data_IF_043948649034
#
_entry.id   IF_043948649034
#
_cell.length_a   1.000
_cell.length_b   1.000
_cell.length_c   1.000
_cell.angle_alpha   90.00
_cell.angle_beta   90.00
_cell.angle_gamma   90.00
#
_symmetry.space_group_name_H-M   'P 1'
#
loop_
_entity.id
_entity.type
_entity.pdbx_description
1 polymer ?
#
# COMPACT_ATOMS: atom_id res chain seq x y z
N UNK A 1 -3.28 73.12 29.05
CA UNK A 1 -3.64 71.77 30.02
C UNK A 1 -3.67 70.56 28.87
N UNK A 2 -3.32 70.24 27.92
CA UNK A 2 -3.77 68.91 26.68
C UNK A 2 -3.77 67.59 27.73
N UNK A 3 -5.45 67.25 27.90
CA UNK A 3 -5.63 65.88 28.28
C UNK A 3 -5.17 64.57 26.68
N UNK A 4 -3.95 63.99 27.05
CA UNK A 4 -3.91 62.90 26.40
C UNK A 4 -5.47 61.91 26.37
N UNK A 5 -5.76 61.39 25.61
CA UNK A 5 -6.52 60.03 25.60
C UNK A 5 -5.97 59.21 25.17
N UNK A 6 -5.61 58.32 26.05
CA UNK A 6 -4.89 56.87 25.84
C UNK A 6 -6.23 55.90 25.39
N UNK A 7 -5.95 55.67 23.76
CA UNK A 7 -6.88 54.51 23.29
C UNK A 7 -6.48 53.40 23.45
N UNK A 8 -6.88 52.50 23.97
CA UNK A 8 -6.06 51.15 24.15
C UNK A 8 -7.02 50.45 23.06
N UNK A 9 -6.32 49.86 22.00
CA UNK A 9 -6.53 48.95 21.32
C UNK A 9 -6.09 47.62 21.56
N UNK A 10 -7.40 47.31 22.25
CA UNK A 10 -7.77 45.40 22.20
C UNK A 10 -7.76 44.93 20.98
N UNK A 11 -6.63 43.90 20.39
CA UNK A 11 -6.52 43.73 19.36
C UNK A 11 -7.23 41.77 20.23
N UNK A 12 -8.57 41.61 19.72
CA UNK A 12 -9.25 40.28 20.23
C UNK A 12 -8.63 39.27 18.79
N UNK A 13 -7.54 38.42 19.17
CA UNK A 13 -7.12 37.73 18.18
C UNK A 13 -8.22 36.52 18.05
N UNK A 14 -9.34 36.17 17.56
CA UNK A 14 -9.89 35.32 16.93
C UNK A 14 -8.65 34.35 16.70
N UNK A 15 -8.95 33.31 17.59
CA UNK A 15 -8.50 31.78 17.15
C UNK A 15 -9.63 31.22 16.55
N UNK A 16 -9.90 31.07 15.03
CA UNK A 16 -10.66 30.63 14.27
C UNK A 16 -10.07 28.75 14.54
N UNK A 17 -10.36 28.26 15.11
CA UNK A 17 -10.51 26.78 15.12
C UNK A 17 -11.22 26.44 13.69
N UNK A 18 -10.41 26.20 12.45
CA UNK A 18 -11.04 25.62 11.35
C UNK A 18 -10.86 24.10 11.43
N UNK A 19 -12.46 23.73 12.57
CA UNK A 19 -12.67 21.88 12.52
C UNK A 19 -12.46 22.06 11.08
N UNK A 20 -11.26 21.30 10.72
CA UNK A 20 -11.97 20.31 9.74
C UNK A 20 -12.84 18.86 9.82
N UNK A 21 -13.79 19.11 8.84
CA UNK A 21 -14.90 18.52 9.11
C UNK A 21 -14.81 17.55 9.02
N UNK A 22 -15.40 16.54 10.11
CA UNK A 22 -15.17 14.86 9.90
C UNK A 22 -15.50 13.84 9.36
N UNK A 23 -15.31 13.15 8.68
CA UNK A 23 -15.97 12.24 7.61
C UNK A 23 -16.06 11.06 8.36
N UNK A 24 -17.19 10.02 8.61
CA UNK A 24 -17.48 8.77 9.01
C UNK A 24 -16.43 8.09 8.31
N UNK A 25 -15.77 7.39 8.93
CA UNK A 25 -14.68 6.13 8.30
C UNK A 25 -15.36 4.82 7.81
N UNK A 26 -16.41 4.63 8.66
CA UNK A 26 -17.51 3.41 8.50
C UNK A 26 -16.51 2.18 9.00
N UNK A 27 -15.32 2.58 9.85
CA UNK A 27 -14.69 1.30 9.92
C UNK A 27 -15.34 0.01 10.53
N UNK A 28 -14.49 -1.20 9.50
CA UNK A 28 -15.56 -2.05 9.73
C UNK A 28 -15.42 -3.24 11.06
N UNK A 29 -16.27 -3.82 11.31
CA UNK A 29 -16.27 -4.57 13.07
C UNK A 29 -14.79 -5.34 13.09
N UNK A 30 -14.16 -4.86 14.24
CA UNK A 30 -13.16 -5.63 15.16
C UNK A 30 -12.90 -7.27 15.66
N UNK A 31 -12.29 -7.54 14.97
CA UNK A 31 -12.77 -9.05 16.05
C UNK A 31 -10.96 -9.46 16.12
N UNK A 32 -10.70 -9.73 17.57
CA UNK A 32 -10.02 -9.75 17.73
C UNK A 32 -9.00 -11.41 17.52
N UNK A 33 -8.71 -11.58 16.86
CA UNK A 33 -7.94 -13.60 15.85
C UNK A 33 -6.74 -13.62 16.31
N UNK A 34 -5.84 -14.22 17.02
CA UNK A 34 -4.90 -14.93 17.39
C UNK A 34 -3.41 -14.62 16.56
N UNK A 35 -2.89 -14.04 16.30
CA UNK A 35 -1.73 -14.35 15.44
C UNK A 35 -0.60 -15.50 15.74
N UNK A 36 -0.66 -16.34 15.19
CA UNK A 36 1.03 -17.02 15.41
C UNK A 36 2.10 -16.18 15.79
N UNK A 37 3.09 -16.60 16.78
CA UNK A 37 4.25 -16.02 17.01
C UNK A 37 5.35 -15.56 16.49
N UNK A 38 5.33 -16.81 15.21
CA UNK A 38 5.78 -16.47 14.10
C UNK A 38 6.09 -15.20 13.16
N UNK A 39 4.67 -15.01 12.90
CA UNK A 39 4.19 -13.92 12.14
C UNK A 39 4.68 -12.25 12.42
N UNK A 40 4.50 -12.85 13.74
CA UNK A 40 4.99 -11.13 14.78
C UNK A 40 6.32 -10.81 15.08
N UNK A 41 7.25 -12.09 15.02
CA UNK A 41 8.65 -12.17 15.11
C UNK A 41 9.11 -12.00 13.23
N UNK A 42 8.73 -12.85 12.62
CA UNK A 42 9.05 -12.31 11.28
C UNK A 42 8.66 -10.61 11.18
N UNK A 43 7.86 -10.07 11.01
CA UNK A 43 7.33 -8.80 10.97
C UNK A 43 8.33 -7.56 11.55
N UNK A 44 8.67 -8.22 13.04
CA UNK A 44 9.64 -7.20 13.37
C UNK A 44 10.95 -7.73 13.46
N UNK A 45 11.35 -8.95 12.51
CA UNK A 45 12.93 -8.86 12.13
C UNK A 45 12.92 -8.29 11.36
N UNK A 46 11.99 -8.17 10.05
CA UNK A 46 12.08 -7.22 8.44
C UNK A 46 11.64 -6.15 8.53
N UNK A 47 11.06 -5.27 9.55
CA UNK A 47 10.62 -4.18 9.72
C UNK A 47 11.08 -3.35 11.13
N UNK A 48 12.19 -3.30 11.36
CA UNK A 48 12.68 -2.63 13.20
C UNK A 48 12.72 -1.62 12.77
N UNK A 49 11.74 -1.12 14.34
CA UNK A 49 12.28 0.47 14.74
C UNK A 49 13.76 1.29 14.50
N UNK A 50 13.35 2.23 13.74
CA UNK A 50 14.01 3.60 13.43
C UNK A 50 15.52 2.70 12.56
N UNK A 51 15.20 1.51 12.03
CA UNK A 51 15.96 1.14 11.15
C UNK A 51 15.91 1.21 9.70
N UNK A 52 16.40 1.91 8.57
CA UNK A 52 16.18 1.82 7.56
C UNK A 52 15.58 0.37 6.93
N UNK A 53 14.76 0.14 6.53
CA UNK A 53 13.71 -1.29 5.64
C UNK A 53 15.01 -1.79 4.81
N UNK A 54 14.94 -3.23 4.77
CA UNK A 54 16.03 -3.99 3.52
C UNK A 54 15.61 -3.37 2.31
N UNK A 55 16.54 -2.69 1.66
CA UNK A 55 16.29 -2.30 0.13
C UNK A 55 15.63 -2.95 -0.75
N UNK A 56 15.87 -4.62 -0.39
CA UNK A 56 14.91 -5.82 -1.26
C UNK A 56 13.13 -5.13 -0.95
N UNK A 57 12.83 -4.54 -0.47
CA UNK A 57 10.92 -4.44 -0.04
C UNK A 57 11.18 -3.41 -1.03
N UNK A 58 12.32 -2.33 -0.87
CA UNK A 58 11.99 -1.10 -2.38
C UNK A 58 12.33 -2.03 -4.01
N UNK A 59 12.51 -3.13 -3.80
CA UNK A 59 12.61 -3.70 -5.55
C UNK A 59 11.18 -3.68 -5.94
N UNK A 60 10.90 -2.71 -7.05
CA UNK A 60 10.60 -2.02 -7.83
C UNK A 60 9.51 -3.12 -8.66
N UNK A 61 10.74 -4.22 -9.26
CA UNK A 61 9.81 -5.48 -9.59
C UNK A 61 9.22 -6.19 -8.74
N UNK A 62 8.79 -6.05 -7.60
CA UNK A 62 7.51 -6.23 -7.42
C UNK A 62 6.18 -5.50 -6.79
N UNK A 63 4.99 -5.47 -7.16
CA UNK A 63 4.01 -5.59 -6.95
C UNK A 63 3.37 -5.02 -5.87
N UNK A 64 3.39 -3.62 -5.16
CA UNK A 64 2.85 -3.13 -4.37
C UNK A 64 1.25 -3.44 -4.30
N UNK A 65 0.69 -4.82 -4.52
CA UNK A 65 -0.94 -4.81 -4.81
C UNK A 65 -0.72 -7.09 -4.87
N UNK A 66 -1.73 -6.97 -4.37
CA UNK A 66 -2.05 -8.51 -4.51
C UNK A 66 -3.37 -8.40 -5.15
N UNK A 67 -3.18 -9.53 -6.12
CA UNK A 67 -4.07 -9.68 -7.19
C UNK A 67 -4.49 -11.27 -6.67
N UNK A 68 -6.19 -11.45 -6.91
CA UNK A 68 -6.90 -12.52 -6.59
C UNK A 68 -6.96 -13.45 -7.74
N UNK A 69 -6.41 -14.62 -7.79
CA UNK A 69 -6.72 -15.65 -9.07
C UNK A 69 -7.79 -16.57 -8.78
N UNK A 70 -8.75 -15.94 -7.65
CA UNK A 70 -10.08 -16.57 -7.69
C UNK A 70 -11.10 -15.54 -6.96
N UNK A 71 -12.27 -15.77 -6.73
CA UNK A 71 -13.01 -15.14 -5.87
C UNK A 71 -13.05 -15.50 -4.36
N UNK A 72 -12.51 -14.43 -3.45
CA UNK A 72 -12.25 -14.63 -1.67
C UNK A 72 -12.45 -13.80 -1.01
N UNK A 73 -13.26 -13.61 0.03
CA UNK A 73 -13.16 -12.50 1.38
C UNK A 73 -11.36 -12.41 1.17
N UNK A 74 -11.49 -11.14 1.83
CA UNK A 74 -9.60 -10.88 2.40
C UNK A 74 -9.75 -10.32 3.90
N UNK A 75 -8.97 -10.35 4.60
CA UNK A 75 -8.75 -9.93 5.80
C UNK A 75 -7.32 -9.61 6.23
N UNK A 76 -7.61 -8.14 7.40
CA UNK A 76 -6.46 -7.50 7.37
C UNK A 76 -6.28 -8.12 9.02
N UNK A 77 -5.07 -8.26 9.87
CA UNK A 77 -4.84 -8.61 11.40
C UNK A 77 -3.95 -7.57 11.45
N UNK A 78 -3.75 -6.41 12.72
CA UNK A 78 -2.82 -5.54 13.08
C UNK A 78 -1.95 -6.35 13.68
N UNK A 79 -0.83 -5.94 13.47
CA UNK A 79 0.56 -6.30 14.03
C UNK A 79 0.98 -5.36 15.02
N UNK A 80 1.53 -4.46 14.97
CA UNK A 80 1.95 -3.33 15.66
C UNK A 80 2.10 -1.95 14.77
N UNK A 81 2.12 -1.08 15.36
CA UNK A 81 2.51 0.61 14.72
C UNK A 81 3.79 1.17 16.07
N UNK A 82 4.97 1.69 14.74
CA UNK A 82 5.89 2.24 15.13
C UNK A 82 5.62 3.94 15.14
N UNK A 83 4.06 4.63 14.61
CA UNK A 83 4.18 5.68 14.07
C UNK A 83 3.85 6.82 15.39
N UNK A 84 4.02 8.20 15.14
CA UNK A 84 3.77 9.28 15.72
C UNK A 84 2.33 9.80 15.72
N UNK A 85 2.18 9.74 14.07
CA UNK A 85 0.98 10.19 13.89
C UNK A 85 -0.22 8.98 13.87
N UNK A 86 -0.96 9.75 14.12
CA UNK A 86 -2.21 9.15 14.15
C UNK A 86 -3.33 9.01 12.86
N UNK A 87 -2.89 7.98 11.99
CA UNK A 87 -3.03 7.78 10.69
C UNK A 87 -4.81 6.94 10.79
N UNK A 88 -5.04 7.03 9.57
CA UNK A 88 -6.08 6.60 9.33
C UNK A 88 -5.70 5.68 8.21
N UNK A 89 -6.25 4.13 7.68
CA UNK A 89 -5.95 2.88 6.92
C UNK A 89 -6.92 2.71 6.51
N UNK A 90 -6.73 2.62 5.16
CA UNK A 90 -8.05 1.98 3.70
C UNK A 90 -7.82 1.23 3.19
N UNK A 91 -8.28 0.65 2.02
CA UNK A 91 -7.76 -0.20 1.05
C UNK A 91 -8.64 0.40 0.05
N UNK A 92 -7.96 0.05 -1.15
CA UNK A 92 -9.18 0.13 -2.54
C UNK A 92 -8.66 -1.07 -3.14
N UNK A 93 -9.82 -1.83 -4.09
CA UNK A 93 -9.75 -3.11 -5.30
C UNK A 93 -9.81 -1.83 -6.52
N UNK A 94 -9.26 -2.58 -7.51
CA UNK A 94 -9.12 -2.25 -8.45
C UNK A 94 -9.58 -3.38 -9.79
N UNK A 95 -9.60 -3.14 -10.72
CA UNK A 95 -9.34 -4.13 -12.62
C UNK A 95 -8.26 -3.70 -12.58
N UNK A 96 -8.02 -4.73 -13.52
CA UNK A 96 -6.79 -4.65 -14.05
C UNK A 96 -6.11 -3.53 -15.72
N UNK A 97 -7.75 -3.08 -15.99
CA UNK A 97 -7.32 -1.79 -16.82
C UNK A 97 -8.47 -1.11 -16.09
N UNK A 98 -8.26 -0.95 -14.75
CA UNK A 98 -9.04 0.09 -14.11
C UNK A 98 -7.96 2.12 -14.66
N UNK A 99 -6.97 1.75 -14.51
CA UNK A 99 -5.53 2.76 -15.03
C UNK A 99 -5.11 2.65 -15.84
N UNK A 100 -5.87 2.22 -16.73
CA UNK A 100 -5.21 1.93 -18.30
C UNK A 100 -5.60 2.91 -19.33
N UNK A 101 -4.07 3.92 -19.75
CA UNK A 101 -4.28 4.88 -20.21
C UNK A 101 -4.26 6.03 -19.53
N UNK A 102 -4.07 6.21 -18.09
CA UNK A 102 -4.21 7.16 -16.92
C UNK A 102 -2.74 7.37 -16.49
N UNK A 103 -2.13 8.74 -16.73
CA UNK A 103 -1.23 9.04 -15.87
C UNK A 103 -1.84 9.60 -14.72
N UNK A 104 -0.81 9.46 -13.76
CA UNK A 104 -0.92 10.55 -12.27
C UNK A 104 -1.61 11.96 -12.58
N UNK A 105 -1.26 12.55 -13.74
CA UNK A 105 -1.39 13.65 -13.69
C UNK A 105 -2.69 13.92 -14.49
N UNK A 106 -3.37 12.60 -15.03
CA UNK A 106 -4.72 12.48 -15.59
C UNK A 106 -5.76 12.51 -14.42
N UNK A 107 -5.09 11.88 -13.17
CA UNK A 107 -6.02 11.89 -12.12
C UNK A 107 -5.98 12.61 -11.14
N UNK A 108 -4.86 13.63 -10.74
CA UNK A 108 -4.88 14.53 -10.41
C UNK A 108 -5.06 16.06 -10.56
N UNK A 109 -6.67 16.25 -10.63
CA UNK A 109 -7.35 17.26 -10.98
C UNK A 109 -6.95 18.48 -10.94
N UNK A 110 -6.56 18.36 -9.67
CA UNK A 110 -5.90 20.02 -9.23
C UNK A 110 -4.61 20.24 -9.11
N UNK A 111 -3.69 19.40 -9.79
CA UNK A 111 -1.98 20.07 -9.97
C UNK A 111 -1.44 19.38 -8.71
N UNK A 112 -2.26 19.28 -7.65
CA UNK A 112 -1.54 19.42 -6.31
C UNK A 112 -0.16 18.70 -5.81
N UNK A 113 -0.35 17.13 -6.45
CA UNK A 113 0.80 16.19 -6.51
C UNK A 113 0.16 14.62 -5.38
N UNK A 114 -0.98 15.34 -4.87
CA UNK A 114 -1.69 14.32 -3.80
C UNK A 114 -2.74 13.67 -4.33
N UNK A 115 -2.69 12.84 -4.63
CA UNK A 115 -4.18 12.10 -5.16
C UNK A 115 -5.17 12.01 -4.10
N UNK A 116 -5.75 12.75 -3.98
CA UNK A 116 -7.06 12.69 -2.62
C UNK A 116 -8.01 11.33 -3.06
N UNK A 117 -9.32 10.73 -2.23
CA UNK A 117 -9.69 9.97 -2.18
C UNK A 117 -11.25 10.53 -3.05
N UNK A 118 -11.03 11.64 -3.50
CA UNK A 118 -12.44 11.79 -4.52
C UNK A 118 -11.91 11.67 -5.61
N UNK A 119 -10.54 11.76 -5.93
CA UNK A 119 -9.98 11.18 -7.26
C UNK A 119 -9.93 10.20 -7.60
N UNK A 120 -9.45 8.95 -6.26
CA UNK A 120 -9.47 7.79 -6.90
C UNK A 120 -10.58 7.39 -6.88
N UNK A 121 -12.05 7.59 -5.98
CA UNK A 121 -13.20 7.42 -6.52
C UNK A 121 -13.78 7.79 -7.86
N UNK A 122 -13.23 8.85 -8.40
CA UNK A 122 -13.77 9.05 -9.86
C UNK A 122 -12.76 7.99 -11.16
N UNK A 123 -12.37 7.19 -10.38
CA UNK A 123 -11.54 6.14 -11.16
C UNK A 123 -12.31 5.20 -11.72
N UNK A 124 -12.63 4.75 -12.68
CA UNK A 124 -13.81 3.54 -12.92
C UNK A 124 -13.51 2.45 -12.71
N UNK A 125 -13.68 1.06 -12.19
CA UNK A 125 -13.43 0.47 -11.45
C UNK A 125 -12.55 0.12 -10.04
N UNK A 126 -12.54 1.03 -9.70
CA UNK A 126 -11.92 1.44 -8.41
C UNK A 126 -12.80 1.81 -6.88
N UNK A 127 -13.04 0.84 -6.16
CA UNK A 127 -13.73 1.23 -4.73
C UNK A 127 -12.77 0.87 -3.35
N UNK A 128 -13.08 1.73 -2.79
CA UNK A 128 -12.55 2.31 -1.80
C UNK A 128 -12.74 2.04 -0.33
N UNK A 129 -12.24 2.15 0.79
CA UNK A 129 -12.80 1.95 2.32
C UNK A 129 -12.30 2.06 3.38
N UNK A 130 -12.40 2.90 4.20
CA UNK A 130 -11.33 2.64 5.72
C UNK A 130 -11.57 1.62 6.57
N UNK A 131 -10.32 1.25 6.74
CA UNK A 131 -10.15 -0.06 7.31
C UNK A 131 -10.28 0.10 9.38
N UNK A 132 -9.37 1.32 9.49
CA UNK A 132 -9.21 1.93 10.41
C UNK A 132 -9.03 3.35 10.54
N UNK A 133 -10.20 4.16 11.25
CA UNK A 133 -10.40 5.25 11.43
C UNK A 133 -8.47 6.04 12.53
N UNK A 134 -8.52 5.20 12.87
CA UNK A 134 -6.87 5.19 13.82
C UNK A 134 -6.41 3.76 14.11
N UNK A 135 -5.44 4.20 13.61
CA UNK A 135 -4.28 3.04 13.44
C UNK A 135 -3.42 2.98 15.21
N UNK A 136 -3.39 3.70 16.02
CA UNK A 136 -2.47 3.84 16.95
C UNK A 136 -2.81 2.47 17.66
N UNK A 137 -1.54 2.00 18.35
CA UNK A 137 -1.81 1.09 19.26
C UNK A 137 -2.65 1.62 20.45
N UNK A 138 -3.03 0.90 21.35
CA UNK A 138 -3.58 0.75 22.59
C UNK A 138 -1.87 1.65 23.50
N UNK A 139 -2.15 2.82 24.34
CA UNK A 139 -0.79 2.80 24.67
C UNK A 139 0.07 4.30 23.39
N UNK A 140 -0.48 4.15 22.48
CA UNK A 140 0.12 5.48 21.37
C UNK A 140 -0.51 6.36 21.06
N UNK A 141 -2.05 6.87 21.70
CA UNK A 141 -3.13 6.78 21.35
C UNK A 141 -4.29 6.72 20.55
N UNK A 142 -4.39 5.32 20.36
CA UNK A 142 -5.57 4.86 19.69
C UNK A 142 -5.50 3.49 20.50
N UNK A 143 -6.21 2.54 20.40
CA UNK A 143 -7.04 1.12 20.99
C UNK A 143 -6.44 -0.11 20.53
N UNK A 144 -6.10 -0.54 18.93
CA UNK A 144 -5.70 -1.57 18.72
C UNK A 144 -4.40 -2.19 19.44
N UNK A 145 -5.06 -3.48 19.36
CA UNK A 145 -3.86 -4.73 19.87
C UNK A 145 -4.12 -5.80 18.99
N UNK A 146 -2.76 -6.39 18.89
CA UNK A 146 -1.94 -7.29 18.10
C UNK A 146 -3.47 -8.39 18.23
N UNK A 147 -3.36 -8.42 16.53
CA UNK A 147 -4.77 -9.75 15.72
C UNK A 147 -5.83 -9.06 15.89
N UNK A 148 -6.03 -7.73 16.19
CA UNK A 148 -7.40 -6.66 15.78
C UNK A 148 -7.89 -7.01 14.01
N UNK A 149 -8.49 -7.43 13.85
CA UNK A 149 -8.97 -8.16 12.69
C UNK A 149 -10.13 -7.66 12.16
N UNK A 150 -10.04 -6.94 10.53
CA UNK A 150 -11.25 -6.59 10.13
C UNK A 150 -11.44 -7.54 8.53
N UNK A 151 -12.47 -7.24 8.13
CA UNK A 151 -12.79 -8.12 7.02
C UNK A 151 -12.56 -6.61 6.06
N UNK A 152 -11.53 -7.06 4.83
CA UNK A 152 -11.10 -5.78 4.34
C UNK A 152 -12.42 -5.25 2.98
N UNK A 153 -13.22 -5.92 2.90
CA UNK A 153 -14.68 -5.25 2.57
C UNK A 153 -16.01 -6.20 2.66
N UNK A 154 -17.21 -5.42 2.70
CA UNK A 154 -18.40 -6.36 2.83
C UNK A 154 -18.68 -7.66 2.22
N UNK A 155 -17.73 -7.44 1.27
CA UNK A 155 -17.97 -8.71 0.01
C UNK A 155 -16.91 -9.29 -0.14
N UNK A 156 -17.35 -10.50 -1.19
CA UNK A 156 -16.55 -11.79 -1.55
C UNK A 156 -15.65 -10.61 -2.78
N UNK A 157 -14.51 -10.39 -3.28
CA UNK A 157 -13.91 -9.78 -3.99
C UNK A 157 -13.64 -10.60 -5.46
N UNK A 158 -13.79 -10.58 -6.20
CA UNK A 158 -13.82 -11.50 -7.78
C UNK A 158 -12.65 -11.59 -7.97
N UNK A 159 -12.63 -12.94 -8.69
CA UNK A 159 -11.51 -13.11 -9.03
C UNK A 159 -10.60 -11.72 -10.75
N UNK A 160 -9.30 -11.84 -10.85
CA UNK A 160 -8.81 -10.78 -11.73
C UNK A 160 -9.06 -9.18 -11.10
N UNK A 161 -9.89 -9.03 -10.15
CA UNK A 161 -9.45 -7.90 -9.43
C UNK A 161 -8.22 -7.75 -8.39
N UNK A 162 -7.77 -6.54 -8.13
CA UNK A 162 -6.77 -6.45 -7.63
C UNK A 162 -7.02 -5.84 -6.13
N UNK A 163 -5.93 -5.81 -5.10
CA UNK A 163 -6.54 -4.99 -3.33
C UNK A 163 -5.25 -4.66 -3.36
N UNK A 164 -5.32 -3.20 -2.96
CA UNK A 164 -4.18 -2.47 -2.41
C UNK A 164 -4.66 -1.51 -0.84
N UNK A 165 -3.79 -1.04 -0.38
CA UNK A 165 -3.78 -0.62 0.57
C UNK A 165 -3.48 1.49 0.90
N UNK A 166 -4.31 2.06 1.35
CA UNK A 166 -3.46 3.63 1.82
C UNK A 166 -3.69 3.88 3.01
N UNK A 167 -2.55 4.79 3.30
CA UNK A 167 -2.80 5.22 4.70
C UNK A 167 -3.28 6.87 4.90
N UNK A 168 -3.77 7.83 5.21
CA UNK A 168 -3.83 9.35 5.14
C UNK A 168 -3.14 9.88 6.49
N UNK A 169 -2.22 10.64 6.46
CA UNK A 169 -1.64 10.85 7.17
C UNK A 169 -1.94 11.72 8.30
N UNK A 170 -1.81 11.05 9.88
CA UNK A 170 -2.44 12.09 10.35
C UNK A 170 -3.95 12.70 10.64
N UNK A 171 -4.56 11.41 10.15
CA UNK A 171 -5.90 12.21 9.55
C UNK A 171 -6.99 11.71 10.54
N UNK A 172 -6.83 10.89 11.51
CA UNK A 172 -7.80 10.81 12.78
C UNK A 172 -8.51 12.41 13.33
N UNK A 173 -9.46 12.15 13.36
CA UNK A 173 -10.07 13.11 14.19
C UNK A 173 -11.23 13.26 15.56
N UNK A 174 -11.07 11.69 15.65
CA UNK A 174 -12.06 11.44 17.22
C UNK A 174 -13.26 10.07 16.79
N UNK A 175 -12.96 9.31 17.30
CA UNK A 175 -14.41 8.70 17.78
C UNK A 175 -13.91 7.14 16.08
N UNK A 176 -14.90 6.97 15.09
CA UNK A 176 -15.10 6.43 13.50
C UNK A 176 -15.09 7.47 13.01
N UNK A 177 -13.77 8.50 12.79
CA UNK A 177 -14.01 9.71 11.95
C UNK A 177 -12.03 10.16 11.52
N UNK A 178 -12.40 10.37 10.31
CA UNK A 178 -11.06 11.19 9.81
C UNK A 178 -11.68 12.48 9.52
N UNK A 179 -10.48 12.95 8.74
CA UNK A 179 -10.64 14.32 8.44
C UNK A 179 -10.94 14.74 6.92
N UNK A 180 -11.29 15.73 6.53
CA UNK A 180 -12.52 15.89 5.21
C UNK A 180 -11.55 16.05 4.14
N UNK A 181 -10.17 16.62 4.95
CA UNK A 181 -9.03 16.78 3.95
C UNK A 181 -8.75 15.75 3.24
N UNK A 182 -8.82 14.97 3.33
CA UNK A 182 -8.43 13.51 2.31
C UNK A 182 -9.54 13.22 1.20
N UNK A 183 -10.51 13.95 1.35
CA UNK A 183 -11.44 14.14 -0.20
C UNK A 183 -10.75 14.81 -1.20
N UNK A 184 -10.09 16.13 -0.50
CA UNK A 184 -9.69 17.25 -1.52
C UNK A 184 -8.09 17.62 -1.65
N UNK A 185 -7.06 16.03 -1.29
CA UNK A 185 -6.07 16.21 -0.97
C UNK A 185 -5.02 16.92 -0.29
N UNK A 186 -5.71 17.23 0.69
CA UNK A 186 -5.02 18.89 1.51
C UNK A 186 -4.49 17.86 2.47
N UNK A 187 -5.46 16.68 3.14
CA UNK A 187 -3.97 15.72 4.09
C UNK A 187 -3.38 14.95 2.75
N UNK A 188 -1.88 14.78 3.49
CA UNK A 188 -1.52 13.58 2.74
C UNK A 188 -1.86 12.41 2.62
N UNK A 189 -1.88 11.57 1.55
CA UNK A 189 -2.40 10.03 1.77
C UNK A 189 -1.45 9.82 0.50
N UNK A 190 -0.72 8.05 0.95
CA UNK A 190 -0.19 7.69 0.71
C UNK A 190 -0.53 5.86 0.07
N UNK A 191 -0.44 5.61 -1.04
CA UNK A 191 -1.13 4.34 -1.76
C UNK A 191 -0.26 3.47 -1.50
N UNK A 192 0.23 2.02 -1.57
CA UNK A 192 0.63 0.78 -2.51
C UNK A 192 1.48 1.29 -3.46
N UNK A 193 0.17 1.63 -4.16
CA UNK A 193 0.66 1.76 -5.77
C UNK A 193 1.87 2.87 -5.67
N UNK A 194 2.77 2.94 -6.11
CA UNK A 194 4.10 3.74 -6.02
C UNK A 194 3.65 5.17 -7.45
N UNK A 195 2.61 5.12 -8.47
CA UNK A 195 2.86 6.20 -9.22
C UNK A 195 1.68 6.90 -8.74
N UNK A 196 0.76 6.34 -7.95
CA UNK A 196 -0.37 7.34 -6.70
C UNK A 196 0.26 8.32 -6.20
N UNK A 197 1.45 8.24 -5.32
CA UNK A 197 2.22 8.57 -4.33
C UNK A 197 3.00 10.02 -4.54
N UNK A 198 2.98 11.17 -3.49
CA UNK A 198 3.34 12.05 -3.63
C UNK A 198 4.57 12.51 -4.52
N UNK A 199 5.65 11.77 -4.30
CA UNK A 199 7.15 11.55 -4.83
C UNK A 199 6.74 11.05 -6.46
N UNK A 200 5.75 10.62 -6.77
CA UNK A 200 5.88 10.32 -8.19
C UNK A 200 5.49 11.31 -9.40
N UNK A 201 6.13 11.59 -10.16
CA UNK A 201 5.88 12.06 -11.60
C UNK A 201 4.50 11.89 -12.18
N UNK A 202 4.33 13.43 -12.60
CA UNK A 202 2.89 13.81 -12.72
C UNK A 202 2.52 12.97 -14.48
N UNK A 203 3.96 11.86 -15.10
CA UNK A 203 3.73 11.41 -16.22
C UNK A 203 4.09 9.99 -15.68
N UNK A 204 3.70 9.56 -14.80
CA UNK A 204 3.59 8.37 -14.11
C UNK A 204 2.23 7.53 -14.52
N UNK A 205 2.63 6.54 -15.03
CA UNK A 205 1.70 5.59 -15.36
C UNK A 205 1.39 4.70 -14.10
N UNK A 206 0.52 3.57 -14.47
CA UNK A 206 0.07 2.44 -13.94
C UNK A 206 1.01 1.61 -14.27
N UNK A 207 2.12 0.66 -13.09
CA UNK A 207 3.22 -0.07 -13.35
C UNK A 207 4.24 1.06 -13.01
N UNK A 208 4.21 2.31 -12.90
CA UNK A 208 5.37 3.19 -13.08
C UNK A 208 6.04 3.05 -11.54
N UNK A 209 7.33 2.75 -11.31
CA UNK A 209 7.55 2.75 -9.91
C UNK A 209 9.21 3.60 -9.38
N UNK A 210 8.93 4.12 -9.05
CA UNK A 210 10.12 4.42 -7.76
C UNK A 210 10.47 4.14 -6.69
N UNK A 211 11.78 3.91 -6.34
CA UNK A 211 11.99 3.25 -4.63
C UNK A 211 11.43 4.41 -4.30
N UNK A 212 11.91 5.46 -4.20
CA UNK A 212 11.06 6.48 -3.34
C UNK A 212 9.60 6.94 -2.85
N UNK A 213 8.95 6.46 -3.75
CA UNK A 213 7.84 6.62 -4.55
C UNK A 213 6.82 5.33 -3.93
N UNK A 214 7.69 4.35 -2.96
CA UNK A 214 6.99 3.15 -2.63
C UNK A 214 6.95 3.22 -1.30
N UNK A 215 5.54 3.54 -0.79
CA UNK A 215 4.73 3.42 1.00
C UNK A 215 5.07 1.96 1.46
N UNK A 216 5.14 1.13 1.04
CA UNK A 216 4.80 -0.67 1.33
C UNK A 216 6.09 -1.46 1.20
N UNK A 217 6.21 -2.26 2.24
CA UNK A 217 7.03 -3.33 2.41
C UNK A 217 5.97 -4.77 2.50
N UNK A 218 6.18 -5.75 1.36
CA UNK A 218 5.20 -6.72 1.18
C UNK A 218 6.13 -7.82 1.26
N UNK A 219 5.90 -8.52 1.77
CA UNK A 219 6.25 -10.27 1.82
C UNK A 219 5.35 -11.22 1.79
N UNK A 220 5.32 -12.18 1.30
CA UNK A 220 4.80 -13.29 1.74
C UNK A 220 5.61 -14.38 2.70
N UNK A 221 4.80 -14.72 3.96
CA UNK A 221 5.16 -15.33 5.04
C UNK A 221 6.35 -16.27 5.20
N UNK A 222 5.99 -17.34 3.78
CA UNK A 222 6.58 -18.10 3.28
C UNK A 222 6.13 -19.10 1.89
N UNK A 223 6.61 -20.09 1.66
CA UNK A 223 6.67 -20.13 0.11
C UNK A 223 5.01 -21.06 -0.03
N UNK A 224 3.82 -20.92 0.81
CA UNK A 224 2.68 -21.35 0.30
C UNK A 224 2.62 -20.57 0.42
N UNK A 225 2.55 -19.05 0.16
CA UNK A 225 1.92 -17.75 -0.37
C UNK A 225 0.77 -16.95 0.57
N UNK A 226 0.47 -18.07 1.42
CA UNK A 226 -1.23 -17.64 2.08
C UNK A 226 -1.35 -16.78 3.53
N UNK A 227 0.17 -16.13 3.44
CA UNK A 227 -0.25 -14.90 4.63
C UNK A 227 0.50 -13.64 4.12
N UNK A 228 0.48 -12.76 3.94
CA UNK A 228 1.27 -11.42 3.26
C UNK A 228 1.17 -10.70 4.59
N UNK A 229 2.87 -10.42 5.11
CA UNK A 229 3.08 -9.51 6.11
C UNK A 229 3.20 -8.31 5.42
N UNK A 230 2.71 -6.87 5.96
CA UNK A 230 2.73 -5.69 5.11
C UNK A 230 2.94 -4.57 6.01
N UNK A 231 3.98 -3.75 5.73
CA UNK A 231 4.84 -2.32 6.57
C UNK A 231 4.19 -1.23 5.73
N UNK A 232 3.80 -0.35 6.61
CA UNK A 232 3.81 1.15 5.67
C UNK A 232 4.20 2.23 5.86
N UNK A 233 5.01 3.08 5.83
CA UNK A 233 5.81 4.38 5.68
C UNK A 233 4.42 5.67 5.54
N UNK A 234 4.77 5.88 6.81
CA UNK A 234 3.99 7.49 6.84
C UNK A 234 3.63 8.70 6.56
N UNK A 235 5.27 8.31 6.44
CA UNK A 235 5.52 10.15 5.97
C UNK A 235 6.18 10.21 4.46
N UNK A 236 6.29 11.53 4.02
CA UNK A 236 7.07 11.84 2.90
C UNK A 236 8.27 11.03 2.47
N UNK A 237 8.96 10.63 1.79
CA UNK A 237 10.00 9.99 1.70
C UNK A 237 10.92 10.90 1.10
N UNK A 238 10.53 11.99 0.54
CA UNK A 238 11.81 13.10 -0.26
C UNK A 238 11.71 14.38 0.24
N UNK A 239 10.40 15.12 0.27
CA UNK A 239 10.76 16.47 1.12
C UNK A 239 10.08 16.32 2.15
N UNK A 240 10.84 16.46 3.45
CA UNK A 240 10.21 16.43 4.90
C UNK A 240 9.13 17.80 5.06
N UNK A 241 9.44 18.81 4.15
CA UNK A 241 8.33 20.30 4.50
C UNK A 241 6.93 19.97 4.18
N UNK A 242 6.57 18.37 3.46
CA UNK A 242 5.30 18.38 3.13
C UNK A 242 4.74 17.33 4.31
N UNK A 243 5.70 16.96 5.02
CA UNK A 243 4.95 16.90 6.53
C UNK A 243 5.08 17.38 7.50
N UNK A 244 3.50 17.30 8.62
CA UNK A 244 3.56 17.97 10.10
C UNK A 244 5.26 17.25 10.42
N UNK A 245 5.12 18.81 10.95
CA UNK A 245 6.49 19.26 11.45
C UNK A 245 7.42 19.41 10.91
N UNK A 246 7.48 19.04 9.81
CA UNK A 246 8.58 19.16 8.86
C UNK A 246 9.51 17.87 9.45
N UNK A 247 9.17 17.03 9.86
CA UNK A 247 9.59 15.37 9.79
C UNK A 247 10.21 14.75 8.93
N UNK A 248 11.54 14.15 8.86
CA UNK A 248 11.92 13.49 7.99
C UNK A 248 11.83 12.02 8.22
N UNK A 249 11.04 10.84 6.90
CA UNK A 249 11.00 9.49 7.13
C UNK A 249 12.26 8.90 7.40
N UNK A 250 11.84 7.90 8.38
CA UNK A 250 13.09 7.03 9.22
C UNK A 250 13.32 5.72 7.91
N UNK A 251 12.47 6.07 7.24
CA UNK A 251 12.06 4.51 6.33
C UNK A 251 12.14 3.42 6.41
N UNK A 252 11.63 3.18 7.62
CA UNK A 252 11.39 1.77 8.17
C UNK A 252 10.19 0.63 8.06
N UNK A 253 9.40 1.65 7.53
CA UNK A 253 7.96 0.79 6.94
C UNK A 253 7.70 0.36 7.88
N UNK A 254 7.30 0.82 9.34
CA UNK A 254 6.82 0.14 10.62
C UNK A 254 5.88 0.93 11.25
N UNK A 255 5.45 1.72 10.39
CA UNK A 255 4.51 3.06 10.69
C UNK A 255 3.54 2.70 11.18
N UNK A 256 2.85 1.37 10.29
CA UNK A 256 1.89 0.60 10.47
C UNK A 256 2.37 -0.88 9.90
N UNK A 257 2.29 -1.67 10.69
CA UNK A 257 2.31 -3.81 10.32
C UNK A 257 0.96 -4.16 10.42
N UNK A 258 0.92 -5.39 9.34
CA UNK A 258 -0.15 -5.85 9.27
C UNK A 258 -0.33 -7.74 8.75
N UNK A 259 -0.57 -8.35 8.76
CA UNK A 259 -0.68 -9.75 8.30
C UNK A 259 -2.13 -9.53 7.18
N UNK A 260 -2.54 -9.90 6.46
CA UNK A 260 -3.44 -9.80 5.09
C UNK A 260 -3.41 -11.01 4.69
N UNK A 261 -4.52 -11.47 4.41
CA UNK A 261 -4.81 -13.31 4.13
C UNK A 261 -6.45 -12.99 3.45
N UNK A 262 -6.44 -14.64 3.12
CA UNK A 262 -7.92 -14.54 2.21
C UNK A 262 -8.58 -15.68 2.46
N UNK A 263 -10.07 -16.00 2.20
CA UNK A 263 -10.68 -17.47 2.44
C UNK A 263 -11.01 -17.13 1.03
N UNK A 264 -10.78 -18.49 0.00
CA UNK A 264 -9.91 -19.42 0.58
C UNK A 264 -8.79 -18.91 0.31
N UNK A 265 -7.67 -19.12 1.29
CA UNK A 265 -6.41 -18.83 1.75
C UNK A 265 -5.27 -18.64 -0.04
N UNK A 266 -5.39 -19.53 -0.28
CA UNK A 266 -4.66 -19.52 -1.88
C UNK A 266 -5.12 -18.61 -2.72
N UNK A 267 -6.08 -17.57 -2.57
CA UNK A 267 -6.54 -16.64 -3.45
C UNK A 267 -5.53 -15.32 -3.59
N UNK A 268 -4.44 -15.37 -2.94
CA UNK A 268 -2.85 -14.52 -3.31
C UNK A 268 -2.29 -15.07 -4.45
N UNK A 269 -2.22 -16.37 -4.67
CA UNK A 269 -1.19 -17.44 -5.17
C UNK A 269 -0.81 -16.41 -6.50
N UNK A 270 0.36 -16.84 -6.22
CA UNK A 270 0.79 -16.30 -7.92
C UNK A 270 0.96 -14.35 -7.81
N UNK A 271 0.73 -13.24 -6.86
CA UNK A 271 1.12 -12.41 -6.63
C UNK A 271 2.10 -12.45 -6.82
N UNK A 272 3.02 -10.90 -7.70
CA UNK A 272 4.26 -10.97 -7.53
C UNK A 272 4.99 -9.88 -6.67
N UNK A 273 5.34 -10.63 -5.44
CA UNK A 273 5.47 -9.82 -4.27
C UNK A 273 6.47 -10.78 -3.50
N UNK A 274 7.75 -9.85 -2.79
CA UNK A 274 8.66 -10.67 -2.46
C UNK A 274 8.36 -12.15 -1.39
N UNK A 275 9.34 -12.91 -0.84
CA UNK A 275 8.71 -14.46 -0.15
C UNK A 275 9.76 -14.04 0.80
N UNK A 276 9.11 -14.53 2.03
CA UNK A 276 10.26 -14.69 3.37
C UNK A 276 10.87 -15.96 3.30
N UNK A 277 12.52 -16.55 3.53
CA UNK A 277 13.23 -14.87 3.67
C UNK A 277 13.72 -14.47 2.86
N UNK A 278 13.73 -12.45 2.97
CA UNK A 278 14.04 -11.66 1.64
C UNK A 278 15.14 -12.30 0.53
N UNK A 279 14.79 -12.41 -0.85
CA UNK A 279 15.22 -12.92 -1.58
C UNK A 279 16.93 -12.21 -1.56
N UNK A 280 17.59 -12.02 -1.81
CA UNK A 280 19.14 -11.84 -1.54
C UNK A 280 19.33 -10.82 -3.24
N UNK A 281 19.48 -9.50 -3.28
CA UNK A 281 19.34 -8.54 -4.08
C UNK A 281 20.55 -8.89 -5.15
N UNK A 282 20.45 -9.52 -5.74
CA UNK A 282 21.61 -9.99 -7.27
C UNK A 282 21.25 -9.38 -8.03
N UNK A 283 22.32 -7.92 -8.10
CA UNK A 283 22.28 -6.68 -9.34
C UNK A 283 22.30 -7.72 -10.74
N UNK A 284 21.52 -8.09 -11.16
CA UNK A 284 21.29 -8.13 -12.99
C UNK A 284 19.96 -8.94 -13.28
N UNK A 285 19.05 -8.60 -14.33
CA UNK A 285 18.99 -8.88 -15.64
C UNK A 285 18.20 -9.83 -15.63
N UNK A 286 17.19 -10.60 -14.75
CA UNK A 286 16.01 -11.88 -15.67
C UNK A 286 14.23 -11.63 -15.77
N UNK A 287 14.24 -10.29 -16.34
CA UNK A 287 13.07 -10.97 -16.87
C UNK A 287 13.09 -12.50 -18.04
N UNK A 288 12.29 -13.65 -18.07
CA UNK A 288 11.98 -15.05 -18.84
C UNK A 288 12.93 -15.73 -18.39
N UNK A 289 11.77 -16.26 -17.47
CA UNK A 289 11.46 -18.07 -17.08
C UNK A 289 10.19 -18.30 -16.64
N UNK A 290 9.12 -17.98 -17.00
CA UNK A 290 7.61 -18.71 -17.60
C UNK A 290 7.48 -19.11 -18.47
N UNK A 291 7.69 -20.04 -19.77
CA UNK A 291 6.64 -20.79 -20.36
C UNK A 291 7.88 -21.71 -21.17
N UNK A 292 7.59 -23.13 -20.84
CA UNK A 292 6.70 -24.03 -21.02
C UNK A 292 6.98 -25.20 -20.98
N UNK A 293 6.25 -26.09 -20.22
CA UNK A 293 6.08 -27.30 -20.48
C UNK A 293 5.60 -27.77 -21.86
N UNK A 294 6.21 -28.10 -22.98
CA UNK A 294 6.15 -28.47 -24.11
C UNK A 294 6.71 -29.68 -24.19
N UNK A 295 6.62 -30.79 -24.25
CA UNK A 295 6.93 -32.32 -24.66
C UNK A 295 6.58 -31.78 -26.12
N UNK A 296 7.77 -31.85 -27.33
CA UNK A 296 7.72 -32.13 -28.43
C UNK A 296 8.01 -33.22 -29.05
N UNK A 297 7.37 -34.45 -28.93
CA UNK A 297 7.95 -35.74 -29.31
C UNK A 297 7.72 -35.52 -30.98
N UNK A 298 9.38 -35.70 -31.48
CA UNK A 298 9.85 -35.54 -32.71
C UNK A 298 9.56 -36.94 -33.58
N UNK A 299 8.94 -37.54 -34.15
CA UNK A 299 8.84 -38.42 -34.91
C UNK A 299 9.25 -38.93 -36.12
N UNK A 300 10.57 -39.13 -35.94
CA UNK A 300 12.07 -39.28 -36.93
C UNK A 300 11.57 -40.49 -37.93
N UNK A 301 11.34 -39.34 -39.60
CA UNK A 301 11.39 -39.76 -40.36
C UNK A 301 12.49 -40.69 -41.50
N UNK A 302 12.55 -41.81 -41.44
CA UNK A 302 13.61 -42.51 -42.05
C UNK A 302 13.24 -42.59 -43.37
N UNK A 303 14.75 -41.47 -44.26
CA UNK A 303 14.95 -41.58 -45.39
C UNK A 303 15.37 -43.07 -46.26
N UNK A 304 15.20 -43.65 -47.52
CA UNK A 304 15.72 -44.78 -47.55
C UNK A 304 16.90 -44.64 -48.31
N UNK A 305 18.04 -45.73 -48.28
CA UNK A 305 19.51 -46.20 -48.71
C UNK A 305 19.17 -45.86 -49.99
N UNK A 306 20.03 -45.69 -51.19
CA UNK A 306 19.96 -46.12 -52.30
C UNK A 306 20.99 -45.99 -52.66
N UNK A 307 21.87 -47.14 -52.80
CA UNK A 307 22.81 -47.53 -53.36
C UNK A 307 22.95 -48.41 -54.57
N UNK A 308 23.80 -47.84 -55.16
CA UNK A 308 24.56 -48.45 -56.51
C UNK A 308 24.96 -46.76 -57.49
N UNK A 309 26.50 -47.29 -57.92
CA UNK A 309 27.58 -48.33 -58.37
C UNK A 309 28.76 -47.76 -59.05
N UNK A 310 29.72 -48.38 -58.55
CA UNK A 310 31.00 -47.53 -59.32
C UNK A 310 31.38 -47.31 -60.78
N UNK A 311 32.16 -46.58 -61.01
CA UNK A 311 32.91 -46.72 -62.44
C UNK A 311 33.30 -45.26 -62.80
N UNK A 312 34.59 -44.82 -63.32
CA UNK A 312 36.31 -45.42 -63.15
C UNK A 312 37.27 -44.17 -62.58
#
# INVERSE_FOLDING_TARGET
MIVLINALRVIILMLVTSSANALNANSPTIINTTIEPAFITLAKDSLPESTAVDPAFLNTDFNPYLTLNQDANVYMSFIDEGAGYKNSLGYFTFENNSFTDLTKGDIDTDSSGIISLSELDAVNGVDYGFLYSNLSKSGSGGSLLTGDTVQVTDATISAGKSVSFFLSQNAYTGGDTVSDAVLTGNDQTFYGLDFLNPEADFTYEFGSSSSNSRHTAMLFSDETEQNVIMGFEDLNRVDPNSNDWNIASDEDFNDAIFMVYSDPVDAFGGSNIATAPLPLMTQSIVGIIMLSGLIVITCKKEKPSNRRLLTT
#
